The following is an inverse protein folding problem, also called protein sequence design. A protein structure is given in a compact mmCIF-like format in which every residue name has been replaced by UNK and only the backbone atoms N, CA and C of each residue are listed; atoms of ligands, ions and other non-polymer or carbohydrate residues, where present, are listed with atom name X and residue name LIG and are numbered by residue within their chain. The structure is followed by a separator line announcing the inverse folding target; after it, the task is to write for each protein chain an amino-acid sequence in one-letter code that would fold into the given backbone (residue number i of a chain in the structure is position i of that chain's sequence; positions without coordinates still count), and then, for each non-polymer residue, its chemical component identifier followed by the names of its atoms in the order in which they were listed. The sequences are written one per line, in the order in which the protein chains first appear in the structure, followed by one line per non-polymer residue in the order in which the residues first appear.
data_IF_659454122246
#
_entry.id   IF_659454122246
#
_cell.length_a   1.000
_cell.length_b   1.000
_cell.length_c   1.000
_cell.angle_alpha   90.00
_cell.angle_beta   90.00
_cell.angle_gamma   90.00
#
_symmetry.space_group_name_H-M   'P 1'
#
loop_
_entity.id
_entity.type
_entity.pdbx_description
1 polymer ?
#
# COMPACT_ATOMS: atom_id res chain seq x y z
N UNK A 1 -14.59 -61.27 -1.17
CA UNK A 1 -14.33 -59.94 -2.39
C UNK A 1 -15.03 -58.91 -2.02
N UNK A 2 -13.95 -57.56 -1.89
CA UNK A 2 -13.74 -56.17 -1.51
C UNK A 2 -13.62 -55.56 -2.95
N UNK A 3 -14.96 -55.50 -3.23
CA UNK A 3 -15.13 -54.51 -4.56
C UNK A 3 -14.64 -53.09 -4.17
N UNK A 4 -13.66 -52.71 -5.02
CA UNK A 4 -13.06 -51.34 -4.92
C UNK A 4 -13.90 -50.19 -5.18
N UNK A 5 -15.17 -49.48 -4.34
CA UNK A 5 -15.47 -48.46 -4.30
C UNK A 5 -14.88 -47.05 -4.34
N UNK A 6 -14.39 -46.96 -5.54
CA UNK A 6 -14.23 -45.86 -6.27
C UNK A 6 -14.96 -44.62 -5.62
N UNK A 7 -13.98 -43.85 -4.73
CA UNK A 7 -14.39 -42.95 -3.73
C UNK A 7 -15.65 -41.54 -5.15
N UNK A 8 -16.81 -42.14 -4.44
CA UNK A 8 -17.90 -41.49 -4.81
C UNK A 8 -17.90 -39.86 -4.45
N UNK A 9 -16.64 -39.32 -4.05
CA UNK A 9 -16.45 -37.82 -3.30
C UNK A 9 -16.54 -36.79 -4.31
N UNK A 10 -17.72 -36.09 -4.24
CA UNK A 10 -17.11 -34.92 -5.66
C UNK A 10 -16.11 -34.20 -5.66
N UNK A 11 -15.70 -34.00 -6.83
CA UNK A 11 -14.02 -33.55 -7.01
C UNK A 11 -14.12 -31.90 -6.28
N UNK A 12 -13.05 -31.87 -5.76
CA UNK A 12 -12.60 -30.88 -4.63
C UNK A 12 -12.45 -30.01 -5.64
N UNK A 13 -13.56 -28.38 -4.74
CA UNK A 13 -13.32 -27.15 -5.71
C UNK A 13 -12.13 -26.52 -6.00
N UNK A 14 -11.55 -26.07 -6.75
CA UNK A 14 -11.04 -25.17 -7.19
C UNK A 14 -10.42 -24.23 -6.79
N UNK A 15 -8.95 -24.12 -6.22
CA UNK A 15 -8.78 -22.78 -5.28
C UNK A 15 -8.98 -21.61 -5.87
N UNK A 16 -9.60 -20.53 -5.51
CA UNK A 16 -9.93 -19.38 -6.22
C UNK A 16 -8.81 -18.75 -6.81
N UNK A 17 -8.99 -18.00 -7.89
CA UNK A 17 -7.84 -17.20 -8.72
C UNK A 17 -7.96 -15.84 -7.65
N UNK A 18 -6.71 -15.22 -8.07
CA UNK A 18 -5.98 -13.99 -7.72
C UNK A 18 -7.27 -12.97 -7.77
N UNK A 19 -8.03 -12.79 -8.99
CA UNK A 19 -9.33 -12.29 -9.58
C UNK A 19 -10.50 -12.13 -8.09
N UNK A 20 -10.86 -12.99 -7.66
CA UNK A 20 -11.88 -13.69 -7.17
C UNK A 20 -11.70 -13.40 -5.78
N UNK A 21 -10.25 -12.86 -5.38
CA UNK A 21 -9.99 -12.29 -4.30
C UNK A 21 -10.12 -11.34 -4.06
N UNK A 22 -9.67 -10.52 -4.91
CA UNK A 22 -10.21 -9.25 -5.49
C UNK A 22 -11.09 -8.43 -5.18
N UNK A 23 -12.06 -9.34 -6.12
CA UNK A 23 -13.51 -9.17 -6.12
C UNK A 23 -13.89 -9.04 -4.76
N UNK A 24 -14.02 -10.06 -4.01
CA UNK A 24 -14.32 -9.87 -2.35
C UNK A 24 -13.69 -8.87 -1.95
N UNK A 25 -12.28 -8.60 -1.34
CA UNK A 25 -11.46 -7.45 -0.70
C UNK A 25 -12.41 -6.10 -0.81
N UNK A 26 -12.52 -5.92 -2.71
CA UNK A 26 -13.39 -4.70 -3.42
C UNK A 26 -14.96 -4.32 -2.47
N UNK A 27 -15.44 -5.65 -1.95
CA UNK A 27 -17.21 -5.78 -1.67
C UNK A 27 -16.67 -6.03 -0.31
N UNK A 28 -15.97 -6.64 0.35
CA UNK A 28 -15.89 -6.54 1.57
C UNK A 28 -16.00 -5.42 2.52
N UNK A 29 -17.30 -5.33 3.58
CA UNK A 29 -17.62 -4.41 4.24
C UNK A 29 -16.01 -3.85 5.67
N UNK A 30 -16.33 -2.70 6.20
CA UNK A 30 -15.53 -2.32 6.88
C UNK A 30 -15.65 -3.15 8.12
N UNK A 31 -16.81 -3.89 8.52
CA UNK A 31 -17.53 -4.91 10.03
C UNK A 31 -17.07 -5.91 9.90
N UNK A 32 -16.77 -6.79 8.71
CA UNK A 32 -16.60 -8.49 8.08
C UNK A 32 -15.46 -8.88 9.09
N UNK A 33 -16.16 -10.17 9.65
CA UNK A 33 -15.82 -10.86 10.32
C UNK A 33 -14.13 -11.39 9.47
N UNK A 34 -14.27 -11.54 8.42
CA UNK A 34 -12.48 -11.74 8.37
C UNK A 34 -11.50 -10.51 8.28
N UNK A 35 -11.65 -8.97 8.94
CA UNK A 35 -11.18 -7.73 9.50
C UNK A 35 -11.32 -8.12 10.66
N UNK A 36 -12.67 -8.55 11.09
CA UNK A 36 -12.29 -8.15 13.02
C UNK A 36 -11.59 -9.44 13.37
N UNK A 37 -11.28 -10.48 12.60
CA UNK A 37 -10.32 -11.84 12.90
C UNK A 37 -8.73 -11.23 12.53
N UNK A 38 -8.74 -10.40 11.43
CA UNK A 38 -7.65 -9.87 11.31
C UNK A 38 -6.65 -8.95 12.28
N UNK A 39 -7.43 -8.31 12.57
CA UNK A 39 -7.37 -7.14 13.31
C UNK A 39 -7.20 -7.93 14.85
N UNK A 40 -7.89 -8.75 15.27
CA UNK A 40 -7.89 -9.52 16.68
C UNK A 40 -6.80 -10.53 16.81
N UNK A 41 -6.63 -10.67 15.66
CA UNK A 41 -4.76 -11.77 15.15
C UNK A 41 -3.98 -11.23 15.97
N UNK A 42 -3.88 -9.92 15.12
CA UNK A 42 -3.20 -8.25 15.24
C UNK A 42 -3.13 -7.91 16.93
N UNK A 43 -4.38 -7.83 17.44
CA UNK A 43 -4.25 -7.78 18.91
C UNK A 43 -3.65 -8.54 19.42
N UNK A 44 -3.85 -10.33 19.43
CA UNK A 44 -3.66 -11.46 19.96
C UNK A 44 -2.03 -11.29 20.14
N UNK A 45 -0.99 -11.28 18.91
CA UNK A 45 0.21 -11.02 18.86
C UNK A 45 0.68 -9.94 19.78
N UNK A 46 -0.30 -8.76 20.09
CA UNK A 46 0.57 -8.02 21.39
C UNK A 46 -0.26 -8.70 22.35
N UNK A 47 -0.87 -8.78 23.01
CA UNK A 47 -1.97 -9.27 24.26
C UNK A 47 -1.79 -10.92 24.54
N UNK A 48 -0.94 -11.44 24.16
CA UNK A 48 -0.75 -12.84 24.74
C UNK A 48 0.59 -12.89 25.60
N UNK A 49 1.51 -11.90 25.72
CA UNK A 49 2.57 -12.18 26.86
C UNK A 49 2.97 -10.80 27.68
N UNK A 50 2.14 -9.71 27.81
CA UNK A 50 2.05 -8.11 28.45
C UNK A 50 1.42 -7.92 29.06
N UNK A 51 0.93 -8.58 30.24
CA UNK A 51 0.27 -8.14 31.59
C UNK A 51 1.23 -7.02 32.59
N UNK A 52 1.46 -5.74 32.06
CA UNK A 52 1.79 -4.73 32.60
C UNK A 52 3.43 -4.82 32.57
N UNK A 53 3.81 -4.47 31.30
CA UNK A 53 5.13 -4.03 31.88
C UNK A 53 5.27 -2.40 30.82
N UNK A 54 4.95 -1.72 32.09
CA UNK A 54 4.63 -0.63 31.87
C UNK A 54 6.00 0.04 30.80
N UNK A 55 7.28 -0.19 30.80
CA UNK A 55 8.47 0.21 30.03
C UNK A 55 8.50 -0.36 28.76
N UNK A 56 7.70 -1.35 28.63
CA UNK A 56 7.23 -2.23 26.97
C UNK A 56 6.65 -0.91 26.47
N UNK A 57 5.32 -0.44 26.53
CA UNK A 57 4.74 0.33 26.72
C UNK A 57 5.19 1.84 26.07
N UNK A 58 6.27 2.33 27.51
CA UNK A 58 6.56 3.23 27.37
C UNK A 58 7.78 3.42 25.94
N UNK A 59 8.40 2.28 25.44
CA UNK A 59 9.20 1.89 24.33
C UNK A 59 8.24 2.32 23.33
N UNK A 60 6.86 1.45 23.12
CA UNK A 60 6.38 1.56 22.00
C UNK A 60 5.83 3.22 21.70
N UNK A 61 5.51 3.82 22.44
CA UNK A 61 4.90 5.12 22.17
C UNK A 61 6.06 5.96 22.01
N UNK A 62 7.47 5.66 22.83
CA UNK A 62 8.51 6.88 22.05
C UNK A 62 9.03 6.20 20.68
N UNK A 63 8.92 4.68 20.36
CA UNK A 63 8.96 4.66 18.94
C UNK A 63 8.14 5.07 17.93
N UNK A 64 6.94 5.01 18.06
CA UNK A 64 5.45 5.48 17.40
C UNK A 64 5.88 7.24 17.10
N UNK A 65 6.24 7.55 18.20
CA UNK A 65 6.19 9.16 18.44
C UNK A 65 7.22 9.48 17.63
N UNK A 66 8.65 9.00 17.34
CA UNK A 66 9.75 9.00 16.74
C UNK A 66 9.33 8.95 15.45
N UNK A 67 8.61 7.62 14.90
CA UNK A 67 8.51 7.28 13.53
C UNK A 67 7.29 8.40 13.05
N UNK A 68 6.08 9.08 13.89
CA UNK A 68 5.56 9.99 13.66
C UNK A 68 5.68 11.46 12.65
N UNK A 69 7.55 11.42 13.53
CA UNK A 69 8.09 12.76 13.70
C UNK A 69 8.48 12.91 12.17
N UNK A 70 9.60 11.93 11.89
CA UNK A 70 9.87 11.29 11.00
C UNK A 70 9.64 11.39 9.67
N UNK A 71 8.12 10.70 9.92
CA UNK A 71 7.14 10.84 8.37
C UNK A 71 6.31 12.25 8.20
N UNK A 72 6.61 12.80 9.29
CA UNK A 72 5.89 14.01 9.26
C UNK A 72 6.89 15.23 8.45
N UNK A 73 8.63 15.19 8.64
CA UNK A 73 9.70 15.18 7.88
C UNK A 73 9.49 14.77 6.46
N UNK A 74 9.85 13.53 6.29
CA UNK A 74 9.48 12.65 5.02
C UNK A 74 8.55 13.43 4.14
N UNK A 75 7.67 13.58 4.43
CA UNK A 75 6.20 14.44 4.09
C UNK A 75 6.16 16.16 3.75
N UNK A 76 7.43 16.04 4.46
CA UNK A 76 7.19 17.83 3.76
C UNK A 76 8.50 17.70 2.75
N UNK A 77 9.52 16.93 2.52
CA UNK A 77 10.47 16.99 1.90
C UNK A 77 9.79 16.49 0.88
N UNK A 78 8.60 15.49 0.68
CA UNK A 78 8.30 14.90 -0.58
C UNK A 78 7.66 15.85 -1.36
N UNK A 79 6.98 16.57 -0.54
CA UNK A 79 5.94 17.95 -1.05
C UNK A 79 7.20 18.87 -1.56
N UNK A 80 8.45 19.39 -0.98
CA UNK A 80 9.33 20.24 -1.55
C UNK A 80 9.83 19.43 -2.95
N UNK A 81 9.93 18.10 -3.04
CA UNK A 81 10.69 18.26 -4.22
C UNK A 81 9.46 17.40 -5.25
N UNK A 82 8.35 17.51 -5.10
CA UNK A 82 7.00 17.47 -6.16
C UNK A 82 7.07 19.12 -6.95
N UNK A 83 6.70 20.18 -5.39
CA UNK A 83 7.07 21.28 -6.27
C UNK A 83 7.90 22.06 -6.85
N UNK A 84 9.19 21.10 -7.01
CA UNK A 84 10.53 21.40 -7.85
C UNK A 84 10.30 20.65 -8.96
N UNK A 85 10.21 19.17 -9.50
CA UNK A 85 9.87 19.01 -10.30
C UNK A 85 8.66 19.13 -11.18
N UNK A 86 7.76 20.01 -10.59
CA UNK A 86 6.96 20.73 -11.38
C UNK A 86 7.53 22.13 -12.02
N UNK A 87 8.21 22.56 -11.02
CA UNK A 87 8.91 24.08 -11.88
C UNK A 87 9.37 23.60 -13.05
N UNK A 88 10.42 22.30 -12.72
CA UNK A 88 11.64 22.19 -13.83
C UNK A 88 11.01 21.57 -15.10
N UNK A 89 9.86 20.99 -15.15
CA UNK A 89 9.17 20.54 -16.35
C UNK A 89 8.44 21.37 -16.66
N UNK A 90 7.83 22.50 -16.49
CA UNK A 90 7.36 23.73 -16.89
C UNK A 90 8.60 24.42 -17.38
N UNK A 91 9.48 24.72 -16.88
CA UNK A 91 10.65 25.19 -17.92
C UNK A 91 11.26 24.53 -18.63
N UNK A 92 11.50 23.76 -18.67
CA UNK A 92 11.87 22.45 -19.92
C UNK A 92 10.90 22.47 -21.05
N UNK A 93 9.58 22.73 -20.69
CA UNK A 93 8.52 23.18 -21.95
C UNK A 93 8.53 24.01 -22.75
N UNK A 94 8.93 25.46 -21.82
CA UNK A 94 9.56 26.69 -22.12
C UNK A 94 10.44 26.90 -22.74
N UNK A 95 11.55 25.75 -22.63
CA UNK A 95 12.89 25.74 -23.78
C UNK A 95 12.71 25.58 -24.58
N UNK A 96 12.03 24.07 -24.68
CA UNK A 96 11.58 23.44 -25.80
C UNK A 96 10.02 23.83 -27.13
N UNK A 97 9.84 24.98 -26.50
CA UNK A 97 8.95 25.96 -27.23
C UNK A 97 9.50 27.31 -27.70
N UNK A 98 10.87 27.76 -27.14
CA UNK A 98 11.75 28.84 -27.32
C UNK A 98 12.32 27.99 -28.78
N UNK A 99 13.29 26.68 -28.39
CA UNK A 99 13.83 26.32 -29.43
C UNK A 99 12.72 26.14 -30.76
N UNK A 100 11.61 25.42 -30.47
CA UNK A 100 10.74 25.07 -31.87
C UNK A 100 10.46 26.41 -32.60
N UNK A 101 10.30 27.58 -31.52
CA UNK A 101 10.64 28.82 -32.68
C UNK A 101 11.33 29.16 -33.28
N UNK A 102 12.62 29.27 -32.31
CA UNK A 102 13.88 29.91 -33.39
C UNK A 102 14.31 28.68 -34.64
N UNK A 103 14.24 27.15 -34.40
CA UNK A 103 14.39 26.63 -35.56
C UNK A 103 13.58 26.96 -36.63
N UNK A 104 12.05 27.43 -36.50
CA UNK A 104 10.92 27.46 -37.57
C UNK A 104 11.48 29.08 -38.15
N UNK A 105 11.63 29.78 -37.51
CA UNK A 105 12.08 30.96 -37.99
C UNK A 105 13.69 31.50 -38.76
N UNK A 106 14.59 30.02 -38.32
CA UNK A 106 15.26 30.13 -39.25
C UNK A 106 15.48 28.97 -40.64
N UNK A 107 14.20 27.86 -40.63
CA UNK A 107 13.80 27.63 -41.71
C UNK A 107 12.89 28.58 -42.89
N UNK A 108 12.65 29.79 -42.35
CA UNK A 108 11.65 31.03 -43.23
C UNK A 108 13.12 31.93 -43.73
N UNK A 109 14.43 32.02 -43.44
CA UNK A 109 15.22 32.98 -44.13
C UNK A 109 15.86 32.10 -44.79
#
# INVERSE_FOLDING_TARGET
MFTNKKNNLPARPHMPNHEHMLEDLDKAVVDDIAFKIANECMKESYSSTSVNNTDDIYKQVKTYLSTKQQLKQLECVLKKESQQMHADNEEIKRLADDIRKQAKAALIT
#
